data_IF_403547526374
#
_entry.id   IF_403547526374
#
_cell.length_a   1.000
_cell.length_b   1.000
_cell.length_c   1.000
_cell.angle_alpha   90.00
_cell.angle_beta   90.00
_cell.angle_gamma   90.00
#
_symmetry.space_group_name_H-M   'P 1'
#
loop_
_entity.id
_entity.type
_entity.pdbx_description
1 polymer ?
#
# COMPACT_ATOMS: atom_id res chain seq x y z
N UNK A 1 -1.95 18.60 9.10
CA UNK A 1 -0.40 18.13 8.11
C UNK A 1 0.80 18.00 8.60
N UNK A 2 1.75 17.97 9.68
CA UNK A 2 2.99 17.86 10.20
C UNK A 2 2.66 16.38 11.10
N UNK A 3 1.59 16.58 11.90
CA UNK A 3 1.58 15.37 12.90
C UNK A 3 0.55 14.07 12.30
N UNK A 4 0.17 14.14 11.16
CA UNK A 4 -0.52 13.01 10.16
C UNK A 4 0.61 12.72 9.43
N UNK A 5 1.63 13.55 8.48
CA UNK A 5 2.95 13.09 8.10
C UNK A 5 3.57 12.25 9.19
N UNK A 6 3.89 12.83 10.00
CA UNK A 6 4.47 12.06 11.33
C UNK A 6 4.34 10.68 11.84
N UNK A 7 2.90 10.70 11.72
CA UNK A 7 2.03 9.69 12.20
C UNK A 7 2.47 8.13 10.93
N UNK A 8 2.11 8.68 9.82
CA UNK A 8 2.11 8.00 8.72
C UNK A 8 3.31 7.42 8.24
N UNK A 9 4.47 8.41 8.50
CA UNK A 9 5.77 7.92 8.53
C UNK A 9 6.20 6.95 9.24
N UNK A 10 6.22 6.64 10.48
CA UNK A 10 6.21 6.08 11.88
C UNK A 10 5.79 4.60 11.67
N UNK A 11 4.45 4.74 10.80
CA UNK A 11 3.99 3.35 10.43
C UNK A 11 4.16 2.97 9.53
N UNK A 12 4.61 3.81 8.57
CA UNK A 12 5.58 3.13 7.53
C UNK A 12 6.94 2.43 7.86
N UNK A 13 7.66 3.24 8.32
CA UNK A 13 8.56 2.95 8.96
C UNK A 13 8.76 1.40 9.67
N UNK A 14 7.67 0.94 10.56
CA UNK A 14 7.49 -0.11 10.87
C UNK A 14 7.13 -1.42 9.77
N UNK A 15 6.85 -0.81 8.91
CA UNK A 15 6.65 -2.16 8.00
C UNK A 15 7.55 -2.49 7.50
N UNK A 16 8.64 -3.01 8.34
CA UNK A 16 9.69 -3.97 7.86
C UNK A 16 9.18 -5.19 7.19
N UNK A 17 10.14 -6.32 5.94
CA UNK A 17 9.73 -6.98 5.98
C UNK A 17 9.42 -8.24 6.81
N UNK A 18 10.33 -8.54 7.81
CA UNK A 18 10.15 -9.73 9.56
C UNK A 18 9.49 -8.52 9.99
N UNK A 19 8.93 -7.60 10.34
CA UNK A 19 7.25 -7.20 10.87
C UNK A 19 5.99 -7.58 10.41
N UNK A 20 6.35 -7.42 8.52
CA UNK A 20 5.09 -7.74 7.54
C UNK A 20 4.81 -9.35 7.74
N UNK A 21 6.00 -10.04 7.27
CA UNK A 21 5.82 -11.16 6.99
C UNK A 21 5.42 -12.20 8.62
N UNK A 22 6.02 -12.28 9.90
CA UNK A 22 5.97 -12.41 10.92
C UNK A 22 4.00 -11.80 11.47
N UNK A 23 4.09 -11.08 11.11
CA UNK A 23 2.11 -10.36 11.75
C UNK A 23 1.31 -11.65 11.44
N UNK A 24 1.37 -12.03 12.83
CA UNK A 24 0.16 -13.09 13.00
C UNK A 24 -1.54 -12.57 12.55
N UNK A 25 -1.29 -11.23 11.81
CA UNK A 25 -2.68 -11.32 11.34
C UNK A 25 -2.47 -11.17 9.70
N UNK A 26 -1.19 -11.62 9.45
CA UNK A 26 -0.89 -11.94 8.00
C UNK A 26 -0.76 -10.37 7.42
N UNK A 27 -0.55 -10.12 6.36
CA UNK A 27 -0.25 -9.23 5.55
C UNK A 27 -1.18 -8.44 4.48
N UNK A 28 -1.62 -7.48 3.91
CA UNK A 28 -2.33 -7.22 2.40
C UNK A 28 -1.50 -6.18 1.85
N UNK A 29 -1.75 -6.59 0.45
CA UNK A 29 -1.11 -5.48 -0.92
C UNK A 29 -1.64 -4.18 -0.85
N UNK A 30 -1.31 -3.62 -1.59
CA UNK A 30 -1.41 -2.32 -1.80
C UNK A 30 -0.77 -2.02 -3.56
N UNK A 31 -1.98 -1.27 -4.16
CA UNK A 31 -1.09 -0.55 -5.74
C UNK A 31 0.63 -0.16 -4.97
N UNK A 32 1.24 -0.43 -5.83
CA UNK A 32 2.69 0.14 -5.59
C UNK A 32 2.70 1.89 -6.36
N UNK A 33 2.15 2.19 -7.14
CA UNK A 33 1.48 3.47 -7.41
C UNK A 33 1.29 4.15 -6.43
N UNK A 34 -0.17 3.70 -5.92
CA UNK A 34 -0.37 4.88 -4.61
C UNK A 34 0.74 4.53 -3.16
N UNK A 35 1.47 3.55 -3.48
CA UNK A 35 2.57 3.60 -1.95
C UNK A 35 3.37 4.48 -2.45
N UNK A 36 3.94 5.08 -3.74
CA UNK A 36 5.41 5.49 -4.11
C UNK A 36 4.55 7.26 -3.93
N UNK A 37 3.29 7.46 -4.04
CA UNK A 37 2.88 8.51 -4.28
C UNK A 37 2.71 8.95 -2.50
N UNK A 38 1.94 7.83 -1.58
CA UNK A 38 1.92 7.94 0.03
C UNK A 38 3.15 8.28 0.26
N UNK A 39 4.66 7.87 0.01
CA UNK A 39 5.74 7.15 0.47
C UNK A 39 6.68 8.50 -0.06
N UNK A 40 6.39 9.43 -1.11
CA UNK A 40 6.54 10.76 -1.47
C UNK A 40 6.24 11.76 -0.68
N UNK A 41 4.57 11.63 -0.24
CA UNK A 41 4.09 12.71 1.07
C UNK A 41 4.99 12.35 2.11
N UNK A 42 4.86 11.49 2.68
CA UNK A 42 5.38 11.20 4.17
C UNK A 42 6.56 11.41 4.11
N UNK A 43 7.66 11.52 3.29
CA UNK A 43 8.71 11.50 2.97
C UNK A 43 9.18 13.09 2.79
N UNK A 44 8.01 13.93 2.70
CA UNK A 44 8.36 15.72 2.28
C UNK A 44 9.06 15.80 0.78
N UNK A 45 8.92 14.81 -0.03
CA UNK A 45 8.84 14.93 -1.81
C UNK A 45 7.77 15.50 -2.06
N UNK A 46 6.67 15.35 -1.40
CA UNK A 46 5.23 16.06 -1.80
C UNK A 46 4.34 17.05 -0.46
N UNK A 47 3.92 17.99 -0.84
CA UNK A 47 3.36 18.44 0.38
C UNK A 47 1.90 18.00 0.40
N UNK A 48 1.04 17.54 -0.41
CA UNK A 48 -0.29 17.21 0.04
C UNK A 48 -0.28 15.29 -0.12
N UNK A 49 -1.06 14.92 0.82
CA UNK A 49 -1.12 13.48 0.75
C UNK A 49 -2.26 13.24 -0.52
N UNK A 50 -2.04 11.87 -1.47
CA UNK A 50 -2.20 11.17 -2.47
C UNK A 50 -3.65 10.81 -2.55
N UNK A 51 -4.85 12.25 -2.06
CA UNK A 51 -6.15 11.78 -1.64
C UNK A 51 -7.11 11.81 -3.18
N UNK A 52 -6.36 12.43 -4.10
CA UNK A 52 -7.18 11.94 -5.52
C UNK A 52 -6.43 10.41 -5.97
N UNK A 53 -5.33 9.21 -5.35
CA UNK A 53 -5.36 8.32 -5.92
C UNK A 53 -6.16 7.11 -4.94
N UNK A 54 -7.09 6.41 -5.19
CA UNK A 54 -7.62 5.42 -5.40
C UNK A 54 -6.67 4.43 -5.14
N UNK A 55 -7.60 3.92 -3.61
CA UNK A 55 -6.35 2.33 -3.29
C UNK A 55 -7.34 1.03 -3.73
N UNK A 56 -7.29 1.27 -5.19
CA UNK A 56 -8.09 0.18 -5.89
C UNK A 56 -7.79 -1.63 -6.15
N UNK A 57 -8.02 -2.21 -5.30
CA UNK A 57 -7.94 -3.61 -4.95
C UNK A 57 -8.84 -4.22 -6.62
N UNK A 58 -9.75 -3.94 -6.66
CA UNK A 58 -10.81 -4.54 -7.67
C UNK A 58 -10.21 -4.58 -9.22
N UNK A 59 -8.92 -3.52 -9.43
CA UNK A 59 -8.34 -3.45 -10.63
C UNK A 59 -7.71 -4.96 -10.70
N UNK A 60 -7.16 -5.17 -9.68
CA UNK A 60 -6.27 -6.46 -9.85
C UNK A 60 -6.90 -8.08 -9.96
N UNK A 61 -8.24 -7.92 -9.29
CA UNK A 61 -9.21 -9.11 -9.28
C UNK A 61 -9.20 -8.87 -10.55
N UNK A 62 -9.86 -8.21 -11.71
CA UNK A 62 -10.70 -8.34 -12.87
C UNK A 62 -9.82 -9.82 -14.08
N UNK A 63 -10.83 -10.54 -14.09
CA UNK A 63 -10.47 -11.45 -14.63
C UNK A 63 -9.85 -11.85 -16.48
N UNK A 64 -9.34 -9.84 -17.06
CA UNK A 64 -9.09 -9.72 -18.08
C UNK A 64 -8.17 -9.25 -17.94
N UNK A 65 -7.33 -9.24 -16.75
CA UNK A 65 -5.90 -8.95 -16.48
C UNK A 65 -4.81 -9.60 -16.49
N UNK A 66 -3.72 -9.37 -16.92
CA UNK A 66 -2.28 -10.25 -17.00
C UNK A 66 -2.30 -10.19 -15.33
N UNK A 67 -1.36 -11.36 -15.29
CA UNK A 67 -0.38 -11.54 -14.51
C UNK A 67 0.08 -10.44 -13.67
N UNK A 68 -0.19 -10.71 -12.45
CA UNK A 68 0.23 -9.47 -11.19
C UNK A 68 1.91 -9.18 -11.57
N UNK A 69 2.86 -8.55 -11.90
CA UNK A 69 3.81 -8.19 -12.21
C UNK A 69 4.72 -7.86 -11.03
N UNK A 70 5.65 -8.67 -10.67
CA UNK A 70 6.87 -8.43 -9.80
C UNK A 70 8.15 -8.45 -10.27
N UNK A 71 9.30 -7.25 -10.25
CA UNK A 71 10.12 -6.92 -11.01
C UNK A 71 11.38 -6.35 -10.01
N UNK A 72 12.08 -6.96 -9.19
CA UNK A 72 12.61 -6.51 -8.47
C UNK A 72 14.53 -5.63 -8.78
N UNK A 73 14.49 -5.71 -10.66
CA UNK A 73 14.93 -4.74 -10.78
C UNK A 73 14.17 -3.53 -11.43
N UNK A 74 12.61 -3.47 -11.64
CA UNK A 74 12.24 -2.56 -12.06
C UNK A 74 10.95 -2.36 -10.84
N UNK A 75 11.39 -1.86 -9.70
CA UNK A 75 10.19 -1.48 -8.76
C UNK A 75 8.76 -0.77 -9.40
N UNK A 76 9.48 0.36 -10.31
CA UNK A 76 8.25 0.81 -10.72
C UNK A 76 7.13 0.43 -11.94
N UNK A 77 7.69 -0.92 -12.24
CA UNK A 77 7.13 -2.05 -12.72
C UNK A 77 6.00 -3.24 -11.80
N UNK A 78 6.44 -3.14 -10.86
CA UNK A 78 6.18 -3.75 -9.62
C UNK A 78 4.72 -3.12 -9.60
N UNK A 79 3.58 -4.14 -9.76
CA UNK A 79 2.31 -3.67 -9.64
C UNK A 79 1.80 -3.73 -7.97
N UNK A 80 2.04 -4.44 -7.28
CA UNK A 80 1.51 -4.36 -5.52
C UNK A 80 2.42 -4.78 -4.49
N UNK A 81 2.26 -3.71 -3.76
CA UNK A 81 3.40 -4.11 -2.34
C UNK A 81 3.19 -4.33 -0.95
N UNK A 82 3.81 -5.21 -0.39
CA UNK A 82 3.09 -5.87 0.65
C UNK A 82 3.07 -4.62 1.62
N UNK A 83 1.95 -4.70 2.57
CA UNK A 83 2.11 -3.96 3.74
C UNK A 83 1.56 -4.86 4.89
N UNK A 84 1.69 -4.69 6.40
CA UNK A 84 1.13 -5.06 7.74
C UNK A 84 -0.28 -4.70 7.19
N UNK A 85 -0.95 -5.47 8.44
CA UNK A 85 -2.57 -5.31 8.53
C UNK A 85 -3.02 -4.34 9.33
N UNK A 86 -1.93 -3.52 9.91
CA UNK A 86 -2.14 -2.25 10.60
C UNK A 86 -1.64 -1.26 10.23
N UNK A 87 -0.80 -1.11 9.04
CA UNK A 87 -0.76 -0.45 7.57
C UNK A 87 -1.54 0.01 6.95
N UNK A 88 -2.37 -1.38 6.66
CA UNK A 88 -3.88 -1.63 5.66
C UNK A 88 -4.57 -0.82 6.53
N UNK A 89 -5.33 -0.96 7.75
CA UNK A 89 -6.40 -0.68 8.58
C UNK A 89 -6.24 0.98 8.42
N UNK A 90 -5.09 1.47 8.83
CA UNK A 90 -4.60 3.04 8.44
C UNK A 90 -5.08 3.48 7.68
N UNK A 91 -4.58 2.55 6.29
CA UNK A 91 -4.57 3.32 5.16
C UNK A 91 -6.46 3.33 4.51
N UNK A 92 -6.89 2.30 4.86
CA UNK A 92 -8.60 1.97 4.42
C UNK A 92 -9.08 3.38 5.12
N UNK A 93 -9.09 4.10 6.64
CA UNK A 93 -9.63 5.17 6.75
C UNK A 93 -9.10 6.00 6.69
N UNK A 94 -7.85 6.34 5.93
CA UNK A 94 -7.32 7.84 6.15
C UNK A 94 -7.62 8.18 4.13
N UNK A 95 -7.83 7.25 3.71
CA UNK A 95 -7.43 7.62 2.14
C UNK A 95 -9.26 6.61 1.37
N UNK A 96 -9.17 6.63 0.21
CA UNK A 96 -10.31 6.22 -0.68
C UNK A 96 -9.86 4.35 -1.06
N UNK A 97 -10.65 3.62 -1.34
CA UNK A 97 -10.59 2.81 -1.25
C UNK A 97 -11.59 1.93 -2.40
N UNK A 98 -11.29 1.35 -3.16
CA UNK A 98 -12.61 1.31 -4.02
C UNK A 98 -11.92 -0.63 -4.31
N UNK A 99 -13.09 -1.48 -3.94
CA UNK A 99 -12.67 -2.69 -4.27
C UNK A 99 -12.77 -3.26 -3.05
N UNK A 100 -12.67 -4.70 -2.82
CA UNK A 100 -11.95 -5.44 -1.38
C UNK A 100 -10.24 -5.31 -0.92
N UNK A 101 -10.34 -5.28 0.03
CA UNK A 101 -8.81 -5.88 0.32
C UNK A 101 -8.19 -7.06 0.12
N UNK A 102 -6.37 -6.67 -0.74
CA UNK A 102 -6.62 -8.13 -0.92
C UNK A 102 -5.51 -8.34 0.08
N UNK A 103 -5.43 -9.62 0.25
CA UNK A 103 -4.19 -10.32 1.76
C UNK A 103 -4.28 -11.30 0.88
N UNK A 104 -3.00 -12.22 2.23
CA UNK A 104 -2.69 -14.06 1.84
C UNK A 104 -4.22 -14.86 1.95
N UNK A 105 -4.04 -15.84 1.21
CA UNK A 105 -5.49 -16.87 0.94
C UNK A 105 -6.65 -16.33 0.44
N UNK A 106 -7.17 -14.93 -0.01
CA UNK A 106 -8.21 -14.58 -0.55
C UNK A 106 -7.75 -14.54 -2.38
N UNK A 107 -7.92 -14.87 -3.46
CA UNK A 107 -7.72 -14.84 -4.50
C UNK A 107 -9.03 -15.48 -5.31
#
# INVERSE_FOLDING_TARGET
MRKRRQHERWLRWRDTPSHIVLNPRGFCFVSARFMWEWERFIEGWRTEPPLEETINGEHHRAWSQSDIRFDPFLPEATDLLMVSTETWEYLEKAYIVAGPMITEGII
#
